data_IF_252611616876
#
_entry.id   IF_252611616876
#
_cell.length_a   1.000
_cell.length_b   1.000
_cell.length_c   1.000
_cell.angle_alpha   90.00
_cell.angle_beta   90.00
_cell.angle_gamma   90.00
#
_symmetry.space_group_name_H-M   'P 1'
#
loop_
_entity.id
_entity.type
_entity.pdbx_description
1 polymer ?
#
# COMPACT_ATOMS: atom_id res chain seq x y z
N UNK A 1 -15.46 -8.15 -2.75
CA UNK A 1 -13.73 -8.47 -2.91
C UNK A 1 -13.48 -9.80 -3.35
N UNK A 2 -14.21 -10.28 -4.10
CA UNK A 2 -13.68 -11.86 -4.04
C UNK A 2 -12.32 -11.71 -5.43
N UNK A 3 -12.64 -11.31 -6.58
CA UNK A 3 -11.82 -11.15 -7.32
C UNK A 3 -10.06 -10.76 -7.49
N UNK A 4 -9.99 -9.85 -6.23
CA UNK A 4 -8.04 -9.84 -6.41
C UNK A 4 -7.91 -10.92 -5.02
N UNK A 5 -8.52 -11.83 -4.72
CA UNK A 5 -8.28 -12.28 -3.58
C UNK A 5 -8.09 -13.75 -4.19
N UNK A 6 -8.39 -14.20 -4.90
CA UNK A 6 -8.20 -15.25 -6.45
C UNK A 6 -6.83 -14.84 -6.91
N UNK A 7 -6.90 -14.36 -7.40
CA UNK A 7 -5.31 -13.85 -8.38
C UNK A 7 -4.04 -14.50 -6.89
N UNK A 8 -4.32 -13.90 -5.42
CA UNK A 8 -3.48 -14.02 -4.75
C UNK A 8 -3.97 -14.98 -3.49
N UNK A 9 -3.50 -16.63 -4.52
CA UNK A 9 -3.52 -17.99 -3.61
C UNK A 9 -2.04 -17.47 -2.60
N UNK A 10 -2.53 -17.22 -1.29
CA UNK A 10 -1.41 -17.42 -0.24
C UNK A 10 -0.15 -16.23 -0.16
N UNK A 11 0.32 -15.52 -1.38
CA UNK A 11 1.21 -14.56 -1.32
C UNK A 11 0.67 -13.17 -1.06
N UNK A 12 1.11 -12.21 -0.64
CA UNK A 12 1.39 -10.68 -0.62
C UNK A 12 1.52 -10.29 -2.17
N UNK A 13 1.11 -9.19 -2.71
CA UNK A 13 1.47 -8.71 -4.25
C UNK A 13 1.67 -7.23 -3.63
N UNK A 14 2.89 -6.38 -4.03
CA UNK A 14 2.75 -5.04 -4.14
C UNK A 14 1.40 -4.24 -4.94
N UNK A 15 1.46 -3.44 -4.69
CA UNK A 15 0.19 -2.16 -5.10
C UNK A 15 0.92 -0.88 -4.99
N UNK A 16 0.65 -0.26 -5.86
CA UNK A 16 0.90 1.08 -6.37
C UNK A 16 0.55 2.02 -5.30
N UNK A 17 0.47 1.59 -4.03
CA UNK A 17 0.37 2.43 -2.97
C UNK A 17 2.08 2.97 -2.10
N UNK A 18 2.37 4.06 -2.17
CA UNK A 18 3.38 4.10 -1.46
C UNK A 18 3.32 5.43 -0.60
N UNK A 19 4.22 5.70 0.22
CA UNK A 19 4.61 6.99 1.22
C UNK A 19 5.30 8.23 0.29
N UNK A 20 5.68 9.22 0.64
CA UNK A 20 6.08 9.98 -0.16
C UNK A 20 6.39 11.21 0.75
N UNK A 21 7.34 12.05 1.05
CA UNK A 21 7.40 13.16 1.70
C UNK A 21 6.77 14.52 1.39
N UNK A 22 5.91 14.79 2.57
CA UNK A 22 4.88 15.91 2.54
C UNK A 22 5.11 16.71 3.67
N UNK A 23 5.79 17.98 3.66
CA UNK A 23 5.68 18.78 5.01
C UNK A 23 4.96 19.38 5.69
N UNK A 24 3.67 19.07 5.44
CA UNK A 24 2.52 19.78 5.77
C UNK A 24 1.97 18.36 6.55
N UNK A 25 2.05 16.94 6.18
CA UNK A 25 1.27 16.44 6.98
C UNK A 25 2.05 16.19 8.51
N UNK A 26 1.78 15.78 9.54
CA UNK A 26 1.65 15.63 10.84
C UNK A 26 3.64 15.16 11.06
N UNK A 27 3.45 13.75 10.32
CA UNK A 27 4.60 12.92 10.32
C UNK A 27 5.70 13.47 9.53
N UNK A 28 5.47 14.08 8.55
CA UNK A 28 6.14 14.50 7.35
C UNK A 28 5.89 13.43 6.04
N UNK A 29 5.12 12.74 6.58
CA UNK A 29 5.07 11.91 5.29
C UNK A 29 3.31 11.22 4.81
N UNK A 30 3.13 11.21 3.47
CA UNK A 30 2.07 10.63 2.99
C UNK A 30 1.39 9.41 2.43
N UNK A 31 0.38 8.88 2.24
CA UNK A 31 0.66 7.99 1.24
C UNK A 31 -0.48 8.70 0.03
N UNK A 32 -0.38 8.14 -1.40
CA UNK A 32 -0.65 8.29 -2.32
C UNK A 32 -0.61 7.27 -3.30
N UNK A 33 -0.83 6.86 -4.52
CA UNK A 33 -0.58 6.08 -5.64
C UNK A 33 0.16 6.57 -6.36
N UNK A 34 0.91 5.84 -7.33
CA UNK A 34 1.56 6.48 -7.93
C UNK A 34 1.45 6.55 -9.17
N UNK A 35 -0.19 6.43 -9.72
CA UNK A 35 -0.65 7.33 -11.04
C UNK A 35 -1.11 8.30 -11.21
N UNK A 36 -0.58 8.78 -9.63
CA UNK A 36 -1.36 10.21 -9.49
C UNK A 36 -2.97 10.10 -9.40
N UNK A 37 -3.63 9.04 -9.17
CA UNK A 37 -4.94 9.34 -8.96
C UNK A 37 -5.42 9.30 -7.69
N UNK A 38 -6.28 9.95 -6.89
CA UNK A 38 -6.64 10.64 -6.18
C UNK A 38 -7.08 9.89 -4.67
N UNK A 39 -6.15 9.25 -3.91
CA UNK A 39 -6.72 8.66 -2.63
C UNK A 39 -7.77 9.00 -1.91
N UNK A 40 -9.16 8.81 -2.47
CA UNK A 40 -10.23 8.99 -2.28
C UNK A 40 -11.08 8.23 -0.76
N UNK A 41 -9.98 7.18 -1.12
CA UNK A 41 -10.39 6.34 -0.19
C UNK A 41 -9.38 5.73 1.07
N UNK A 42 -8.77 7.23 1.52
CA UNK A 42 -8.09 7.20 3.00
C UNK A 42 -8.35 6.63 4.00
N UNK A 43 -9.34 6.38 4.63
CA UNK A 43 -9.99 6.00 5.33
C UNK A 43 -9.92 3.95 5.24
N UNK A 44 -9.57 3.59 4.38
CA UNK A 44 -9.13 2.35 4.26
C UNK A 44 -7.21 1.84 4.51
N UNK A 45 -6.81 2.80 3.91
CA UNK A 45 -5.29 2.75 3.89
C UNK A 45 -4.71 3.33 5.05
N UNK A 46 -5.56 4.16 5.33
CA UNK A 46 -4.67 4.41 6.83
C UNK A 46 -5.14 4.21 8.16
N UNK A 47 -6.56 3.81 8.08
CA UNK A 47 -7.19 2.40 8.91
C UNK A 47 -5.75 1.19 9.01
N UNK A 48 -5.94 0.73 8.02
CA UNK A 48 -5.13 -0.78 7.85
C UNK A 48 -3.67 -0.61 7.44
N UNK A 49 -2.87 0.77 7.52
CA UNK A 49 -1.80 0.95 7.29
C UNK A 49 -1.30 1.93 8.36
N UNK A 50 -1.93 2.60 8.80
CA UNK A 50 -1.61 3.57 9.97
C UNK A 50 -1.30 4.88 9.57
N UNK A 51 -0.79 5.75 9.85
CA UNK A 51 0.05 6.88 10.02
C UNK A 51 1.58 6.55 8.81
N UNK A 52 1.88 6.84 7.83
CA UNK A 52 3.35 6.56 7.61
C UNK A 52 3.92 7.91 8.37
N UNK A 53 5.53 6.95 9.16
CA UNK A 53 6.38 7.74 9.70
C UNK A 53 7.65 7.72 8.83
N UNK A 54 7.63 7.31 7.58
CA UNK A 54 8.96 7.24 6.71
C UNK A 54 8.45 6.37 5.25
N UNK A 55 9.97 6.30 4.52
CA UNK A 55 9.61 5.82 3.41
C UNK A 55 8.62 4.03 2.81
N UNK A 56 7.67 4.18 3.07
CA UNK A 56 6.92 2.80 3.13
C UNK A 56 6.33 2.34 1.37
N UNK A 57 6.32 1.46 1.16
CA UNK A 57 5.59 0.59 0.17
C UNK A 57 4.10 -0.10 0.92
N UNK A 58 2.78 0.08 0.03
CA UNK A 58 1.96 -1.13 0.89
C UNK A 58 1.88 -2.36 -0.68
N UNK A 59 1.38 -3.54 0.28
CA UNK A 59 1.16 -4.12 -0.32
C UNK A 59 -0.45 -5.00 -0.06
N UNK A 60 -1.09 -5.17 -0.25
CA UNK A 60 -2.32 -6.16 -1.16
C UNK A 60 -1.96 -7.92 -0.65
N UNK A 61 -3.64 -8.05 0.10
CA UNK A 61 -3.72 -9.17 0.27
C UNK A 61 -3.01 -10.19 0.66
N UNK A 62 -2.65 -10.05 2.15
CA UNK A 62 -2.32 -11.50 3.13
C UNK A 62 -3.11 -11.96 3.36
N UNK A 63 -3.04 -13.46 3.95
CA UNK A 63 -3.91 -14.28 4.33
C UNK A 63 -5.34 -14.10 4.60
N UNK A 64 -6.14 -12.60 5.17
CA UNK A 64 -7.21 -11.96 5.02
C UNK A 64 -7.91 -10.77 4.45
N UNK A 65 -6.98 -11.05 3.35
CA UNK A 65 -7.24 -10.00 2.16
C UNK A 65 -6.84 -8.22 2.69
N UNK A 66 -6.44 -8.14 4.08
CA UNK A 66 -5.55 -7.37 4.15
C UNK A 66 -4.46 -6.37 4.32
N UNK A 67 -4.27 -5.29 3.70
CA UNK A 67 -3.13 -4.24 3.21
C UNK A 67 -2.16 -4.60 4.25
N UNK A 68 -0.45 -4.66 4.13
CA UNK A 68 0.51 -4.81 4.85
C UNK A 68 1.05 -2.95 4.60
N UNK A 69 2.32 -2.82 5.02
CA UNK A 69 3.24 -1.80 4.81
C UNK A 69 4.50 -2.80 4.89
N UNK A 70 5.62 -1.90 3.83
CA UNK A 70 6.80 -2.51 4.33
C UNK A 70 7.91 -1.43 4.08
N UNK A 71 9.19 -1.75 4.52
CA UNK A 71 9.44 -0.17 4.23
C UNK A 71 10.29 -0.04 2.61
N UNK A 72 10.46 0.91 2.07
CA UNK A 72 10.78 0.97 1.20
C UNK A 72 11.99 0.09 0.31
N UNK A 73 12.86 0.19 1.72
CA UNK A 73 14.25 -0.82 1.03
C UNK A 73 13.99 -2.32 2.26
N UNK A 74 12.92 -2.62 2.34
CA UNK A 74 12.76 -4.42 2.92
C UNK A 74 12.93 -4.62 1.36
N UNK A 75 14.26 -6.01 1.68
CA UNK A 75 14.75 -6.85 0.59
C UNK A 75 13.87 -8.09 0.66
N UNK A 76 12.39 -8.00 0.19
CA UNK A 76 11.44 -8.81 -0.07
C UNK A 76 11.07 -8.85 -0.85
N UNK A 77 10.97 -10.19 -1.56
CA UNK A 77 10.73 -10.03 -3.32
C UNK A 77 8.81 -10.57 -3.20
N UNK A 78 8.26 -9.82 -3.81
CA UNK A 78 6.92 -9.74 -4.25
C UNK A 78 6.70 -10.00 -5.58
N UNK A 79 5.29 -10.22 -5.75
CA UNK A 79 4.60 -9.83 -7.22
C UNK A 79 3.75 -8.46 -7.10
N UNK A 80 4.22 -7.69 -8.57
CA UNK A 80 3.10 -6.53 -8.91
C UNK A 80 1.88 -6.92 -8.98
N UNK A 81 1.10 -6.42 -8.64
CA UNK A 81 -0.48 -6.16 -9.66
C UNK A 81 -0.46 -4.72 -10.08
N UNK A 82 -1.06 -4.86 -11.21
CA UNK A 82 -1.11 -3.50 -11.98
C UNK A 82 -2.47 -3.55 -13.14
N UNK A 83 -2.64 -1.87 -13.19
CA UNK A 83 -4.06 -1.80 -13.80
C UNK A 83 -3.37 -1.25 -14.90
N UNK A 84 -4.86 -0.73 -15.91
CA UNK A 84 -4.31 -0.65 -16.92
C UNK A 84 -6.06 0.49 -17.97
#
# INVERSE_FOLDING_TARGET
MEFVTELNKNEESWIGLRTTENKTASTGFQWEWVDDSPLTETFWATAELGNATGLNVASCCDQQGKWTRSGYNDNVDKNWICEK
#
